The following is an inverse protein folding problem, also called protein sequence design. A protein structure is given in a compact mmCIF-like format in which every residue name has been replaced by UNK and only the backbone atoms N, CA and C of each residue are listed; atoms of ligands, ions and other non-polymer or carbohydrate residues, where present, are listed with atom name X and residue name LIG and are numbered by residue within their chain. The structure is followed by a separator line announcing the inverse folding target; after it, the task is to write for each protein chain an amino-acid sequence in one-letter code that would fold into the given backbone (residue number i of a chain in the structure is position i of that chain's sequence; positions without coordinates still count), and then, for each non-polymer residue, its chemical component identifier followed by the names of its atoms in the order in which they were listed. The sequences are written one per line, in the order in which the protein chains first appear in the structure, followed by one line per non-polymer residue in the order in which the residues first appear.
data_IF_323450586213
#
_entry.id   IF_323450586213
#
_cell.length_a   1.000
_cell.length_b   1.000
_cell.length_c   1.000
_cell.angle_alpha   90.00
_cell.angle_beta   90.00
_cell.angle_gamma   90.00
#
_symmetry.space_group_name_H-M   'P 1'
#
loop_
_entity.id
_entity.type
_entity.pdbx_description
1 polymer ?
#
# COMPACT_ATOMS: atom_id res chain seq x y z
N UNK A 1 13.70 2.47 -2.53
CA UNK A 1 12.54 2.36 -1.60
C UNK A 1 11.29 3.38 -1.83
N UNK A 2 11.66 4.97 -2.24
CA UNK A 2 11.08 5.89 -2.13
C UNK A 2 10.41 5.93 -4.07
N UNK A 3 11.06 5.00 -4.85
CA UNK A 3 10.33 4.65 -6.12
C UNK A 3 8.87 4.19 -5.69
N UNK A 4 8.68 3.25 -4.62
CA UNK A 4 7.21 2.71 -4.45
C UNK A 4 6.54 3.40 -3.68
N UNK A 5 6.86 3.84 -3.05
CA UNK A 5 5.93 5.59 -2.32
C UNK A 5 5.42 5.97 -3.49
N UNK A 6 5.98 6.56 -4.93
CA UNK A 6 6.32 7.60 -5.69
C UNK A 6 5.35 7.02 -6.30
N UNK A 7 5.18 5.49 -7.31
CA UNK A 7 4.73 5.55 -8.47
C UNK A 7 3.83 4.30 -8.29
N UNK A 8 3.36 3.80 -6.94
CA UNK A 8 2.34 3.02 -6.31
C UNK A 8 1.13 3.64 -5.73
N UNK A 9 0.58 4.39 -6.67
CA UNK A 9 -0.44 4.99 -5.17
C UNK A 9 -2.23 4.19 -5.65
N UNK A 10 -1.99 3.40 -6.88
CA UNK A 10 -3.48 3.11 -6.99
C UNK A 10 -3.13 1.24 -7.14
N UNK A 11 -4.22 0.65 -6.78
CA UNK A 11 -4.63 -1.18 -6.20
C UNK A 11 -4.19 -1.47 -7.86
N UNK A 12 -4.17 -1.08 -8.75
CA UNK A 12 -3.70 -1.71 -10.09
C UNK A 12 -2.62 -1.47 -10.06
N UNK A 13 -1.60 -0.38 -9.49
CA UNK A 13 0.05 -0.38 -9.95
C UNK A 13 0.04 -1.17 -9.05
N UNK A 14 -0.34 -2.09 -8.18
CA UNK A 14 0.37 -2.40 -7.44
C UNK A 14 0.41 -4.09 -7.43
N UNK A 15 -1.27 -4.62 -8.42
CA UNK A 15 -1.41 -5.59 -8.56
C UNK A 15 -0.52 -5.99 -9.74
N UNK A 16 -0.24 -4.86 -11.13
CA UNK A 16 0.48 -4.80 -12.08
C UNK A 16 2.29 -5.50 -11.96
N UNK A 17 2.38 -4.60 -10.69
CA UNK A 17 4.07 -4.68 -10.40
C UNK A 17 3.81 -6.00 -9.67
N UNK A 18 3.50 -6.41 -8.94
CA UNK A 18 3.56 -7.86 -8.11
C UNK A 18 3.32 -8.78 -9.57
N UNK A 19 2.46 -8.78 -10.67
CA UNK A 19 2.42 -9.74 -11.61
C UNK A 19 4.05 -9.47 -12.64
N UNK A 20 4.43 -8.54 -12.61
CA UNK A 20 5.33 -8.22 -13.43
C UNK A 20 6.50 -8.95 -12.74
N UNK A 21 6.73 -8.99 -11.35
CA UNK A 21 7.51 -9.07 -10.56
C UNK A 21 7.22 -10.80 -10.55
N UNK A 22 6.47 -11.33 -10.67
CA UNK A 22 5.91 -13.27 -10.69
C UNK A 22 7.21 -13.78 -12.15
N UNK A 23 6.71 -12.57 -13.31
CA UNK A 23 6.79 -13.33 -14.24
C UNK A 23 8.47 -13.03 -14.38
N UNK A 24 9.34 -11.78 -13.64
CA UNK A 24 10.63 -11.75 -13.70
C UNK A 24 11.06 -12.54 -12.96
N UNK A 25 10.78 -13.39 -11.73
CA UNK A 25 10.98 -14.55 -10.88
C UNK A 25 11.12 -15.92 -11.48
N UNK A 26 10.40 -15.77 -12.75
CA UNK A 26 10.43 -17.44 -13.70
C UNK A 26 11.41 -17.05 -14.40
N UNK A 27 11.59 -15.97 -15.46
CA UNK A 27 12.76 -15.93 -16.00
C UNK A 27 13.87 -15.79 -15.46
N UNK A 28 14.00 -15.13 -14.64
CA UNK A 28 15.25 -15.12 -13.50
C UNK A 28 15.65 -16.64 -13.30
N UNK A 29 14.52 -17.85 -12.73
CA UNK A 29 14.71 -18.78 -12.08
C UNK A 29 15.19 -20.00 -13.83
N UNK A 30 14.59 -19.68 -15.17
CA UNK A 30 14.90 -20.35 -16.06
C UNK A 30 16.82 -19.73 -16.67
N UNK A 31 17.58 -19.55 -16.05
CA UNK A 31 18.64 -19.10 -16.31
C UNK A 31 19.58 -19.83 -15.72
N UNK A 32 20.57 -20.49 -17.26
CA UNK A 32 21.00 -21.32 -16.60
C UNK A 32 22.37 -21.03 -15.77
N UNK A 33 22.88 -22.26 -15.16
CA UNK A 33 24.12 -22.10 -13.89
C UNK A 33 25.42 -22.11 -14.37
N UNK A 34 25.56 -23.00 -15.75
CA UNK A 34 27.08 -22.55 -16.61
C UNK A 34 26.61 -22.52 -18.18
N UNK A 35 27.24 -21.35 -18.71
CA UNK A 35 27.87 -21.55 -20.09
C UNK A 35 28.83 -21.67 -20.85
N UNK A 36 28.48 -22.85 -21.88
CA UNK A 36 29.47 -23.35 -22.42
C UNK A 36 30.04 -22.74 -23.29
N UNK A 37 31.33 -21.72 -23.92
CA UNK A 37 31.51 -20.96 -24.88
C UNK A 37 32.72 -21.98 -25.81
N UNK A 38 32.38 -22.63 -26.58
CA UNK A 38 33.78 -23.25 -27.22
C UNK A 38 34.76 -24.05 -26.13
N UNK A 39 35.71 -23.52 -25.65
CA UNK A 39 36.30 -24.57 -24.77
C UNK A 39 36.46 -23.88 -23.20
N UNK A 40 35.66 -22.97 -22.91
CA UNK A 40 35.43 -22.36 -21.70
C UNK A 40 34.13 -22.48 -21.43
N UNK A 41 33.84 -23.05 -19.83
CA UNK A 41 32.85 -22.62 -19.22
C UNK A 41 33.03 -22.05 -18.07
N UNK A 42 31.55 -20.96 -18.33
CA UNK A 42 31.75 -20.37 -17.30
C UNK A 42 30.49 -20.66 -16.44
N UNK A 43 30.51 -20.24 -15.04
CA UNK A 43 29.73 -20.39 -14.30
C UNK A 43 28.77 -18.80 -13.44
N UNK A 44 27.70 -18.94 -14.06
CA UNK A 44 26.75 -17.98 -14.31
C UNK A 44 25.82 -17.81 -12.99
N UNK A 45 25.91 -19.13 -11.88
CA UNK A 45 25.00 -18.80 -10.68
C UNK A 45 25.42 -17.85 -9.91
N UNK A 46 26.50 -17.35 -9.87
CA UNK A 46 26.65 -16.22 -8.89
C UNK A 46 25.56 -14.67 -9.28
N UNK A 47 25.82 -14.91 -10.93
CA UNK A 47 25.01 -13.75 -11.43
C UNK A 47 23.17 -13.71 -11.16
N UNK A 48 22.95 -15.31 -11.41
CA UNK A 48 21.35 -15.78 -11.35
C UNK A 48 21.11 -15.39 -9.86
N UNK A 49 21.83 -16.08 -8.68
CA UNK A 49 21.85 -15.66 -7.28
C UNK A 49 21.56 -13.54 -7.14
N UNK A 50 22.19 -13.16 -7.28
CA UNK A 50 22.23 -11.51 -7.43
C UNK A 50 20.78 -11.04 -8.19
N UNK A 51 20.60 -12.01 -9.33
CA UNK A 51 19.38 -11.28 -9.96
C UNK A 51 17.80 -11.58 -8.95
N UNK A 52 18.08 -12.81 -8.50
CA UNK A 52 17.09 -13.61 -7.74
C UNK A 52 16.83 -12.93 -6.31
N UNK A 53 17.87 -12.06 -5.88
CA UNK A 53 17.78 -11.61 -4.50
C UNK A 53 17.31 -10.07 -5.01
N UNK A 54 17.72 -9.40 -5.75
CA UNK A 54 17.08 -8.14 -6.13
C UNK A 54 15.67 -8.30 -6.39
N UNK A 55 15.33 -9.61 -6.94
CA UNK A 55 14.16 -9.38 -7.13
C UNK A 55 13.04 -9.58 -5.62
N UNK A 56 13.31 -10.32 -5.28
CA UNK A 56 13.60 -11.00 -4.00
C UNK A 56 13.05 -9.42 -2.91
N UNK A 57 14.13 -8.59 -2.81
CA UNK A 57 14.89 -7.39 -2.13
C UNK A 57 13.43 -6.82 -2.50
N UNK A 58 12.65 -6.09 -3.56
CA UNK A 58 12.32 -5.40 -4.18
C UNK A 58 10.61 -5.69 -3.89
N UNK A 59 10.52 -7.50 -3.51
CA UNK A 59 8.77 -7.79 -3.53
C UNK A 59 8.96 -7.77 -2.23
N UNK A 60 9.77 -7.82 -1.19
CA UNK A 60 9.79 -7.17 0.33
C UNK A 60 9.31 -5.94 0.47
N UNK A 61 10.56 -5.30 -0.31
CA UNK A 61 10.28 -3.87 -0.05
C UNK A 61 8.57 -3.22 -0.34
N UNK A 62 8.10 -3.84 -1.52
CA UNK A 62 6.76 -3.44 -1.85
C UNK A 62 5.84 -4.14 -0.70
N UNK A 63 5.74 -5.28 -0.28
CA UNK A 63 4.81 -5.84 0.44
C UNK A 63 5.00 -4.52 1.98
N UNK A 64 5.77 -4.39 2.33
CA UNK A 64 6.42 -3.80 3.46
C UNK A 64 5.67 -2.02 3.20
N UNK A 65 5.70 -1.30 1.88
CA UNK A 65 4.62 -0.34 1.57
C UNK A 65 3.84 -0.05 1.65
N UNK A 66 3.22 -1.55 0.73
CA UNK A 66 1.53 -1.97 1.08
C UNK A 66 1.21 -1.71 2.21
N UNK A 67 1.41 -2.58 3.07
CA UNK A 67 1.41 -2.62 4.68
C UNK A 67 1.22 -1.18 5.16
N UNK A 68 2.29 -0.56 5.12
CA UNK A 68 2.59 1.33 6.03
C UNK A 68 1.29 2.21 5.16
N UNK A 69 0.93 1.91 3.22
CA UNK A 69 0.34 2.46 2.98
C UNK A 69 -1.46 2.53 3.60
N UNK A 70 -2.01 0.88 3.87
CA UNK A 70 -2.70 0.26 4.56
C UNK A 70 -3.17 1.06 5.97
N UNK A 71 -2.01 0.53 6.55
CA UNK A 71 -1.86 1.17 8.08
C UNK A 71 -2.09 2.72 8.38
N UNK A 72 -1.48 3.63 7.22
CA UNK A 72 -1.53 4.84 7.38
C UNK A 72 -3.26 5.94 6.56
N UNK A 73 -3.80 4.87 5.82
CA UNK A 73 -5.40 5.09 5.75
C UNK A 73 -5.79 4.84 6.88
N UNK A 74 -5.84 3.20 7.21
CA UNK A 74 -6.67 2.97 8.52
C UNK A 74 -6.60 4.25 9.95
N UNK A 75 -5.54 4.63 10.05
CA UNK A 75 -4.68 5.60 11.31
C UNK A 75 -5.70 6.69 10.79
N UNK A 76 -6.07 7.26 9.19
CA UNK A 76 -6.65 8.32 9.42
C UNK A 76 -8.18 8.29 9.62
N UNK A 77 -8.59 7.23 9.05
CA UNK A 77 -10.37 6.74 8.92
C UNK A 77 -10.37 6.54 10.62
N UNK A 78 -9.45 5.80 11.43
CA UNK A 78 -9.81 5.98 12.39
C UNK A 78 -10.16 7.41 13.39
N UNK A 79 -8.99 8.04 13.05
CA UNK A 79 -9.16 8.76 13.89
C UNK A 79 -10.42 10.32 13.58
N UNK A 80 -11.02 9.57 12.07
CA UNK A 80 -11.79 10.80 11.55
C UNK A 80 -12.83 10.11 12.53
N UNK A 81 -12.89 8.80 12.74
CA UNK A 81 -13.97 8.29 13.44
C UNK A 81 -14.64 8.64 15.09
N UNK A 82 -13.47 8.19 15.59
CA UNK A 82 -13.27 9.27 16.85
C UNK A 82 -13.40 10.38 17.20
N UNK A 83 -13.03 11.32 16.03
CA UNK A 83 -13.83 12.42 15.92
C UNK A 83 -15.59 12.67 16.19
N UNK A 84 -15.61 11.92 14.70
CA UNK A 84 -16.92 12.06 14.73
C UNK A 84 -18.20 11.77 16.14
N UNK A 85 -16.97 10.41 16.93
CA UNK A 85 -18.10 9.97 18.24
C UNK A 85 -17.68 10.82 19.24
N UNK A 86 -16.53 11.68 19.44
CA UNK A 86 -16.68 13.27 20.42
C UNK A 86 -17.71 13.91 19.92
N UNK A 87 -17.87 14.34 18.92
CA UNK A 87 -18.68 15.39 18.44
C UNK A 87 -20.27 15.12 18.49
N UNK A 88 -20.20 13.63 18.27
CA UNK A 88 -21.72 13.25 19.03
C UNK A 88 -22.20 13.21 19.52
N UNK A 89 -21.33 12.55 20.64
CA UNK A 89 -21.59 12.39 22.23
C UNK A 89 -21.53 13.89 22.81
N UNK A 90 -20.82 14.88 22.31
CA UNK A 90 -21.38 16.16 23.07
C UNK A 90 -22.70 16.51 22.97
N UNK A 91 -23.05 17.23 24.07
CA UNK A 91 -24.22 17.66 24.99
C UNK A 91 -24.38 18.89 24.74
N UNK A 92 -24.31 20.38 23.99
CA UNK A 92 -24.17 21.19 24.09
C UNK A 92 -25.28 22.21 25.35
N UNK A 93 -25.36 22.63 25.93
CA UNK A 93 -26.46 23.38 26.87
C UNK A 93 -26.43 24.61 26.54
N UNK A 94 -25.54 25.55 26.17
CA UNK A 94 -25.63 26.73 25.78
C UNK A 94 -25.69 27.41 23.94
N UNK A 95 -26.30 28.30 24.06
CA UNK A 95 -27.01 29.10 22.20
C UNK A 95 -25.79 29.02 21.61
N UNK A 96 -24.42 29.50 22.37
CA UNK A 96 -23.33 29.38 21.53
C UNK A 96 -22.93 28.13 21.45
N UNK A 97 -23.10 27.14 22.26
CA UNK A 97 -22.30 25.94 22.14
C UNK A 97 -23.14 25.13 20.96
N UNK A 98 -24.56 25.44 20.95
CA UNK A 98 -25.46 24.89 19.68
C UNK A 98 -25.07 25.00 18.22
N UNK A 99 -24.67 26.74 18.49
CA UNK A 99 -24.01 26.89 17.02
C UNK A 99 -22.57 26.35 16.83
N UNK A 100 -21.68 26.18 17.53
CA UNK A 100 -20.26 25.78 16.87
C UNK A 100 -20.83 24.08 17.19
N UNK A 101 -21.69 22.90 17.58
CA UNK A 101 -22.03 22.03 17.65
C UNK A 101 -22.67 22.12 15.94
N UNK A 102 -23.56 22.55 15.70
CA UNK A 102 -24.11 22.29 14.54
C UNK A 102 -23.09 22.80 13.11
N UNK A 103 -21.87 23.83 13.25
CA UNK A 103 -20.49 23.87 12.39
C UNK A 103 -19.96 22.23 12.75
N UNK A 104 -19.48 21.60 13.49
CA UNK A 104 -18.54 20.26 13.41
C UNK A 104 -19.38 19.29 12.38
N UNK A 105 -20.65 19.48 13.10
CA UNK A 105 -21.78 18.26 12.36
C UNK A 105 -21.41 18.27 10.89
N UNK A 106 -21.53 19.37 10.22
CA UNK A 106 -21.78 19.76 8.68
C UNK A 106 -20.16 19.81 8.74
N UNK A 107 -19.36 20.04 8.67
CA UNK A 107 -17.68 19.63 8.66
C UNK A 107 -17.62 18.10 8.91
N UNK A 108 -18.21 17.37 9.42
CA UNK A 108 -18.22 16.11 9.56
C UNK A 108 -18.64 15.02 8.43
N UNK A 109 -20.05 15.80 8.00
CA UNK A 109 -20.69 15.18 7.42
C UNK A 109 -19.99 15.53 5.76
N UNK A 110 -19.08 16.50 5.69
CA UNK A 110 -18.23 17.32 4.52
C UNK A 110 -17.13 16.24 4.46
N UNK A 111 -16.32 15.62 5.72
CA UNK A 111 -15.12 15.23 5.67
C UNK A 111 -15.62 13.57 5.63
N UNK A 112 -16.66 13.30 5.74
CA UNK A 112 -17.24 11.64 5.53
C UNK A 112 -17.57 10.97 4.05
N UNK A 113 -17.58 12.21 2.99
CA UNK A 113 -17.07 12.45 1.52
C UNK A 113 -16.09 11.71 1.21
N UNK A 114 -15.10 12.61 1.45
CA UNK A 114 -13.56 12.37 1.82
C UNK A 114 -13.19 11.16 1.93
N UNK A 115 -13.91 10.46 3.29
CA UNK A 115 -13.40 9.49 4.01
C UNK A 115 -13.96 7.90 3.46
N UNK A 116 -14.58 8.10 2.68
CA UNK A 116 -15.70 6.69 2.39
C UNK A 116 -14.95 6.32 1.25
N UNK A 117 -14.00 6.82 -0.31
CA UNK A 117 -13.39 6.33 -1.17
C UNK A 117 -12.09 6.19 -0.56
N UNK A 118 -11.26 6.55 0.88
CA UNK A 118 -10.61 6.35 1.08
C UNK A 118 -10.28 4.75 1.80
N UNK A 119 -11.34 4.24 2.22
CA UNK A 119 -12.21 3.12 2.62
C UNK A 119 -12.13 1.99 1.69
N UNK A 120 -12.67 2.35 0.84
CA UNK A 120 -13.02 1.36 -0.35
C UNK A 120 -11.74 0.81 -1.06
N UNK A 121 -10.79 2.29 -0.83
CA UNK A 121 -9.60 1.98 -1.36
C UNK A 121 -8.57 0.91 -0.33
N UNK A 122 -8.62 1.47 1.03
CA UNK A 122 -7.78 0.51 2.01
C UNK A 122 -8.50 -0.57 1.78
N UNK A 123 -9.49 -0.86 1.34
CA UNK A 123 -10.23 -2.51 1.70
C UNK A 123 -9.67 -2.68 0.47
N UNK A 124 -9.61 -2.32 -0.81
CA UNK A 124 -9.08 -3.22 -1.80
C UNK A 124 -7.54 -3.34 -1.87
N UNK A 125 -6.81 -2.13 -1.10
CA UNK A 125 -5.69 -2.90 -0.88
C UNK A 125 -5.22 -4.05 0.35
N UNK A 126 -5.93 -4.31 1.12
CA UNK A 126 -5.95 -5.16 2.16
C UNK A 126 -6.55 -6.65 1.26
N UNK A 127 -7.30 -6.49 0.42
CA UNK A 127 -7.62 -7.32 -0.46
C UNK A 127 -6.51 -8.60 -0.92
N UNK A 128 -5.81 -7.30 -1.60
CA UNK A 128 -4.36 -7.44 -2.83
C UNK A 128 -3.45 -7.99 -1.43
N UNK A 129 -3.13 -7.43 -0.59
CA UNK A 129 -2.54 -7.97 0.53
C UNK A 129 -2.47 -8.88 1.10
N UNK A 130 -3.96 -9.96 1.06
CA UNK A 130 -3.96 -11.06 1.34
C UNK A 130 -4.49 -12.07 0.18
N UNK A 131 -3.77 -11.75 -0.69
CA UNK A 131 -4.12 -12.78 -2.15
C UNK A 131 -2.67 -13.39 -1.96
#
# INVERSE_FOLDING_TARGET
EELVEKYLLDVNDWEKNFRILKIRTQDAEKLPNEVRYDCFLVNINPLKLTIENQIRRLNDSMLTHLKRSITRDAVTINSFVNEGLETLNDRPRTHEELGSSYKKHDELKSKRQNILPLYDRLESKNKLLRS
#
